data_IF_764182658384
#
_entry.id   IF_764182658384
#
_cell.length_a   1.000
_cell.length_b   1.000
_cell.length_c   1.000
_cell.angle_alpha   90.00
_cell.angle_beta   90.00
_cell.angle_gamma   90.00
#
_symmetry.space_group_name_H-M   'P 1'
#
loop_
_entity.id
_entity.type
_entity.pdbx_description
1 polymer ?
#
# COMPACT_ATOMS: atom_id res chain seq x y z
N UNK A 1 22.70 -3.32 5.97
CA UNK A 1 21.70 -2.24 6.74
C UNK A 1 22.31 -1.00 6.71
N UNK A 2 21.37 0.13 6.60
CA UNK A 2 21.20 1.59 6.26
C UNK A 2 22.07 2.07 7.76
N UNK A 3 23.32 3.10 7.52
CA UNK A 3 23.95 3.40 8.29
C UNK A 3 23.79 5.27 7.97
N UNK A 4 22.36 5.90 8.86
CA UNK A 4 22.57 7.43 8.33
C UNK A 4 23.69 7.95 9.41
N UNK A 5 24.71 7.55 10.05
CA UNK A 5 26.12 8.38 11.07
C UNK A 5 27.19 7.88 10.19
N UNK A 6 27.62 6.84 9.21
CA UNK A 6 28.47 7.17 8.09
C UNK A 6 28.95 7.95 7.58
N UNK A 7 29.94 8.60 8.03
CA UNK A 7 30.44 9.62 7.37
C UNK A 7 31.15 9.52 5.82
N UNK A 8 31.46 8.03 5.82
CA UNK A 8 32.44 7.93 4.67
C UNK A 8 31.40 7.43 3.21
N UNK A 9 30.56 7.01 3.43
CA UNK A 9 29.16 6.61 3.03
C UNK A 9 27.76 7.34 2.79
N UNK A 10 27.42 8.08 1.95
CA UNK A 10 26.32 8.92 1.72
C UNK A 10 24.75 7.62 1.83
N UNK A 11 23.85 8.13 2.41
CA UNK A 11 22.45 7.09 2.18
C UNK A 11 22.20 6.33 1.00
N UNK A 12 22.25 7.41 0.23
CA UNK A 12 22.45 7.46 -1.44
C UNK A 12 23.05 6.02 -1.71
N UNK A 13 24.63 6.40 -1.85
CA UNK A 13 25.60 5.18 -1.97
C UNK A 13 25.16 3.85 -0.84
N UNK A 14 24.91 3.96 0.11
CA UNK A 14 24.48 2.89 1.13
C UNK A 14 23.13 2.03 0.32
N UNK A 15 22.26 2.70 -0.18
CA UNK A 15 20.96 1.93 -0.80
C UNK A 15 21.31 1.88 -2.58
N UNK A 16 22.31 2.52 -2.99
CA UNK A 16 22.35 1.81 -4.27
C UNK A 16 23.88 0.08 -4.25
N UNK A 17 24.07 0.23 -3.14
CA UNK A 17 25.20 -0.97 -2.51
C UNK A 17 24.18 -2.33 -2.51
N UNK A 18 22.99 -1.74 -1.84
CA UNK A 18 22.20 -2.73 -1.13
C UNK A 18 20.78 -3.14 -2.50
N UNK A 19 21.10 -2.38 -3.50
CA UNK A 19 20.40 -2.13 -4.47
C UNK A 19 19.09 -1.89 -4.53
N UNK A 20 18.81 -0.98 -3.28
CA UNK A 20 17.26 -0.52 -2.69
C UNK A 20 17.17 0.56 -3.29
N UNK A 21 15.71 1.40 -3.89
CA UNK A 21 15.27 2.72 -3.98
C UNK A 21 15.22 3.32 -2.92
N UNK A 22 15.98 4.48 -2.88
CA UNK A 22 16.29 5.11 -1.73
C UNK A 22 15.14 5.98 -1.27
N UNK A 23 13.72 6.16 -1.90
CA UNK A 23 12.57 6.36 -1.35
C UNK A 23 12.27 5.47 -0.28
N UNK A 24 12.51 3.90 -0.34
CA UNK A 24 12.13 2.87 0.54
C UNK A 24 12.72 3.02 1.53
N UNK A 25 14.20 3.67 2.09
CA UNK A 25 14.67 4.19 3.11
C UNK A 25 13.83 5.10 4.08
N UNK A 26 13.22 6.42 3.18
CA UNK A 26 12.28 7.21 4.07
C UNK A 26 11.16 7.26 4.09
N UNK A 27 10.61 5.77 3.31
CA UNK A 27 8.90 5.09 3.92
C UNK A 27 9.06 4.71 5.08
N UNK A 28 8.22 5.72 5.72
CA UNK A 28 8.05 4.29 7.29
C UNK A 28 7.12 3.56 6.98
N UNK A 29 6.92 2.39 7.50
CA UNK A 29 6.04 1.27 7.34
C UNK A 29 4.68 1.79 8.53
N UNK A 30 3.43 2.59 7.88
CA UNK A 30 2.63 2.86 9.09
C UNK A 30 1.35 1.92 8.68
N UNK A 31 1.13 1.32 9.93
CA UNK A 31 0.20 0.22 9.93
C UNK A 31 -1.27 1.04 9.44
N UNK A 32 -1.95 0.31 8.65
CA UNK A 32 -3.23 0.38 7.92
C UNK A 32 -4.47 0.41 9.24
N UNK A 33 -4.78 1.60 9.19
CA UNK A 33 -6.56 1.44 10.22
C UNK A 33 -7.24 0.58 10.13
N UNK A 34 -7.92 0.19 11.36
CA UNK A 34 -8.82 -1.22 10.88
C UNK A 34 -9.81 -0.73 10.11
N UNK A 35 -10.46 0.69 9.72
CA UNK A 35 -11.54 0.67 9.14
C UNK A 35 -10.92 0.35 7.41
N UNK A 36 -10.00 0.51 7.61
CA UNK A 36 -8.97 0.72 5.86
C UNK A 36 -9.27 -1.35 5.61
N UNK A 37 -8.24 -1.84 7.09
CA UNK A 37 -8.16 -3.43 6.88
C UNK A 37 -9.36 -3.97 6.58
N UNK A 38 -10.86 -3.47 7.07
CA UNK A 38 -12.07 -3.85 7.04
C UNK A 38 -12.44 -3.61 5.00
N UNK A 39 -12.28 -3.01 5.11
CA UNK A 39 -12.14 -1.92 3.27
C UNK A 39 -11.59 -3.39 2.58
N UNK A 40 -10.51 -3.89 2.77
CA UNK A 40 -9.62 -4.35 2.27
C UNK A 40 -9.92 -6.29 1.66
N UNK A 41 -10.37 -6.75 3.37
CA UNK A 41 -10.95 -7.68 3.02
C UNK A 41 -12.38 -7.93 2.36
N UNK A 42 -12.85 -7.16 2.56
CA UNK A 42 -13.86 -7.19 1.75
C UNK A 42 -13.99 -6.80 -0.31
N UNK A 43 -12.96 -6.00 -0.20
CA UNK A 43 -12.17 -6.08 -1.86
C UNK A 43 -11.76 -7.72 -1.81
N UNK A 44 -11.41 -8.01 -0.97
CA UNK A 44 -11.10 -9.62 -1.76
C UNK A 44 -11.57 -10.84 -2.00
N UNK A 45 -12.93 -10.62 -0.59
CA UNK A 45 -14.03 -11.18 -0.83
C UNK A 45 -14.94 -10.92 -2.26
N UNK A 46 -15.03 -9.78 -1.99
CA UNK A 46 -16.04 -9.51 -3.55
C UNK A 46 -14.97 -9.80 -4.92
N UNK A 47 -13.79 -9.61 -4.81
CA UNK A 47 -12.95 -10.46 -5.93
C UNK A 47 -13.10 -11.98 -6.13
N UNK A 48 -12.58 -12.57 -4.89
CA UNK A 48 -13.09 -14.10 -4.82
C UNK A 48 -14.16 -14.59 -5.29
N UNK A 49 -15.54 -13.72 -4.94
CA UNK A 49 -16.69 -14.41 -5.22
C UNK A 49 -16.95 -13.96 -7.28
N UNK A 50 -15.99 -12.73 -7.13
CA UNK A 50 -16.61 -12.23 -8.98
C UNK A 50 -15.18 -11.52 -9.40
N UNK A 51 -14.61 -12.39 -9.69
CA UNK A 51 -13.17 -12.19 -10.40
C UNK A 51 -13.37 -11.32 -11.64
N UNK A 52 -14.81 -10.72 -12.14
CA UNK A 52 -15.04 -10.03 -13.85
C UNK A 52 -15.33 -9.11 -13.54
N UNK A 53 -15.67 -8.33 -11.91
CA UNK A 53 -16.23 -6.64 -11.47
C UNK A 53 -14.86 -6.23 -11.49
N UNK A 54 -14.63 -5.05 -12.30
CA UNK A 54 -14.00 -4.04 -12.87
C UNK A 54 -13.97 -3.24 -11.53
N UNK A 55 -12.88 -2.32 -11.33
CA UNK A 55 -13.25 -1.65 -10.14
C UNK A 55 -13.97 -0.52 -9.98
N UNK A 56 -14.71 -0.21 -11.13
CA UNK A 56 -15.98 0.72 -11.26
C UNK A 56 -17.14 -0.49 -10.57
N UNK A 57 -17.14 -1.44 -10.48
CA UNK A 57 -18.48 -1.93 -10.04
C UNK A 57 -17.92 -2.16 -8.74
N UNK A 58 -16.77 -2.72 -8.05
CA UNK A 58 -16.14 -3.01 -6.88
C UNK A 58 -16.33 -1.76 -5.88
N UNK A 59 -16.42 -0.79 -6.31
CA UNK A 59 -16.58 0.72 -5.76
C UNK A 59 -18.52 0.95 -5.65
N UNK A 60 -18.63 0.40 -6.38
CA UNK A 60 -20.27 1.04 -6.00
C UNK A 60 -21.05 -0.59 -5.40
N UNK A 61 -20.76 -1.96 -5.04
CA UNK A 61 -20.89 -2.53 -4.53
C UNK A 61 -20.15 -2.55 -2.94
N UNK A 62 -19.01 -2.05 -3.10
CA UNK A 62 -18.72 -1.61 -1.55
C UNK A 62 -19.48 -0.18 -1.10
N UNK A 63 -19.82 0.76 -1.65
CA UNK A 63 -20.51 1.77 -0.96
C UNK A 63 -21.70 1.14 -0.74
N UNK A 64 -22.54 0.39 -1.51
CA UNK A 64 -23.96 -0.29 -1.28
C UNK A 64 -23.47 -0.93 0.68
N UNK A 65 -22.52 -2.04 0.71
CA UNK A 65 -22.47 -2.41 1.37
C UNK A 65 -21.59 -1.48 3.01
N UNK A 66 -21.81 -0.23 2.66
CA UNK A 66 -21.66 0.98 3.52
C UNK A 66 -20.68 1.71 3.75
N UNK A 67 -19.21 1.05 3.07
CA UNK A 67 -18.29 1.67 2.89
C UNK A 67 -17.86 2.85 2.42
N UNK A 68 -17.27 3.64 2.90
CA UNK A 68 -16.80 5.12 2.22
C UNK A 68 -15.57 4.65 1.40
N UNK A 69 -15.76 4.43 0.47
CA UNK A 69 -14.43 4.44 -0.72
C UNK A 69 -14.71 5.12 -1.84
N UNK A 70 -13.68 5.54 -2.28
CA UNK A 70 -13.46 6.15 -3.24
C UNK A 70 -12.41 5.59 -4.77
N UNK A 71 -12.64 5.94 -6.05
CA UNK A 71 -11.29 5.43 -7.06
C UNK A 71 -10.53 5.95 -6.75
N UNK A 72 -9.26 5.68 -6.54
CA UNK A 72 -7.93 6.37 -6.59
C UNK A 72 -7.63 6.33 -8.18
N UNK A 73 -7.15 7.47 -8.94
CA UNK A 73 -6.65 7.41 -10.02
C UNK A 73 -5.24 7.79 -10.70
#
# INVERSE_FOLDING_TARGET
MIEPANKELSIRQQCNLLSLPRSSYYRQAVPESEENLKVMRAIDEQYTMHPWYGSRTMVYILFRAGYKVNRKQ
#
